data_IF_504772029790
#
_entry.id   IF_504772029790
#
_cell.length_a   1.000
_cell.length_b   1.000
_cell.length_c   1.000
_cell.angle_alpha   90.00
_cell.angle_beta   90.00
_cell.angle_gamma   90.00
#
_symmetry.space_group_name_H-M   'P 1'
#
loop_
_entity.id
_entity.type
_entity.pdbx_description
1 polymer ?
#
# COMPACT_ATOMS: atom_id res chain seq x y z
N UNK A 1 21.92 59.67 -65.77
CA UNK A 1 21.69 58.31 -65.83
C UNK A 1 21.11 57.60 -64.56
N UNK A 2 19.78 57.60 -64.76
CA UNK A 2 18.97 56.96 -63.38
C UNK A 2 18.55 55.59 -63.96
N UNK A 3 18.61 54.48 -63.75
CA UNK A 3 18.01 53.40 -64.18
C UNK A 3 16.28 53.37 -63.72
N UNK A 4 15.61 53.58 -64.88
CA UNK A 4 13.63 53.23 -64.38
C UNK A 4 13.96 51.82 -64.74
N UNK A 5 13.04 51.25 -63.33
CA UNK A 5 12.64 50.08 -62.93
C UNK A 5 11.62 49.67 -62.95
N UNK A 6 11.20 48.66 -64.06
CA UNK A 6 9.39 48.58 -64.54
C UNK A 6 8.19 47.85 -63.35
N UNK A 7 7.44 48.45 -63.53
CA UNK A 7 6.67 48.03 -62.90
C UNK A 7 6.12 46.56 -63.33
N UNK A 8 6.14 45.41 -62.16
CA UNK A 8 5.85 43.96 -62.66
C UNK A 8 4.44 43.74 -61.68
N UNK A 9 3.23 43.62 -62.74
CA UNK A 9 1.99 43.10 -62.58
C UNK A 9 2.01 42.20 -61.25
N UNK A 10 1.01 42.13 -60.54
CA UNK A 10 0.13 41.22 -59.84
C UNK A 10 -0.05 39.78 -59.99
N UNK A 11 0.58 38.96 -59.99
CA UNK A 11 0.44 37.63 -60.20
C UNK A 11 -0.79 37.13 -59.43
N UNK A 12 -1.67 36.69 -59.54
CA UNK A 12 -2.85 35.90 -58.53
C UNK A 12 -2.84 34.02 -58.75
N UNK A 13 -2.11 33.66 -57.73
CA UNK A 13 -2.06 32.10 -57.40
C UNK A 13 -3.35 31.33 -57.67
N UNK A 14 -3.98 30.29 -58.51
CA UNK A 14 -4.85 29.77 -58.68
C UNK A 14 -5.24 28.73 -57.56
N UNK A 15 -6.05 28.99 -57.18
CA UNK A 15 -6.78 28.14 -56.23
C UNK A 15 -6.72 26.75 -56.36
N UNK A 16 -5.76 26.07 -55.49
CA UNK A 16 -5.87 23.97 -55.51
C UNK A 16 -6.70 23.67 -55.40
N UNK A 17 -7.27 22.18 -56.04
CA UNK A 17 -8.70 21.93 -55.56
C UNK A 17 -8.31 20.90 -54.06
N UNK A 18 -9.26 20.80 -53.16
CA UNK A 18 -9.59 19.97 -51.62
C UNK A 18 -8.87 18.55 -52.00
N UNK A 19 -8.04 18.45 -50.91
CA UNK A 19 -7.69 16.79 -50.86
C UNK A 19 -9.25 15.77 -50.60
N UNK A 20 -9.46 14.89 -51.29
CA UNK A 20 -10.54 13.97 -51.12
C UNK A 20 -10.12 13.51 -49.12
N UNK A 21 -11.67 12.87 -49.03
CA UNK A 21 -11.83 12.20 -47.58
C UNK A 21 -11.28 10.79 -47.34
N UNK A 22 -10.56 11.19 -46.39
CA UNK A 22 -9.33 10.02 -46.28
C UNK A 22 -10.36 9.02 -44.92
N UNK A 23 -10.54 7.87 -45.37
CA UNK A 23 -11.12 7.37 -44.56
C UNK A 23 -10.61 7.08 -42.94
N UNK A 24 -11.75 6.95 -42.42
CA UNK A 24 -11.41 7.04 -40.84
C UNK A 24 -10.38 6.20 -40.73
N UNK A 25 -9.50 6.33 -39.90
CA UNK A 25 -8.03 5.30 -39.32
C UNK A 25 -8.67 4.85 -38.08
N UNK A 26 -8.86 3.59 -38.06
CA UNK A 26 -9.19 3.00 -36.43
C UNK A 26 -8.49 3.82 -35.32
N UNK A 27 -9.00 3.97 -34.18
CA UNK A 27 -8.80 4.87 -33.16
C UNK A 27 -7.50 3.80 -32.67
N UNK A 28 -6.69 4.44 -32.08
CA UNK A 28 -5.62 3.02 -31.27
C UNK A 28 -6.97 3.28 -30.50
N UNK A 29 -7.53 1.59 -29.80
CA UNK A 29 -7.53 1.50 -28.78
C UNK A 29 -6.74 1.61 -27.42
N UNK A 30 -7.09 2.52 -26.81
CA UNK A 30 -6.13 2.45 -25.15
C UNK A 30 -6.64 1.54 -24.17
N UNK A 31 -5.95 0.28 -24.77
CA UNK A 31 -6.03 -1.05 -23.88
C UNK A 31 -5.65 -0.44 -22.70
N UNK A 32 -6.09 0.13 -21.86
CA UNK A 32 -5.57 0.30 -20.52
C UNK A 32 -4.63 -0.95 -19.83
N UNK A 33 -3.38 -0.52 -19.57
CA UNK A 33 -2.42 -1.65 -19.06
C UNK A 33 -2.78 -1.66 -17.51
N UNK A 34 -3.64 -1.77 -17.16
CA UNK A 34 -4.54 -1.82 -15.90
C UNK A 34 -4.38 -3.24 -15.12
N UNK A 35 -4.19 -3.89 -16.09
CA UNK A 35 -4.02 -5.79 -15.52
C UNK A 35 -2.79 -5.97 -14.40
N UNK A 36 -1.61 -5.03 -14.19
CA UNK A 36 -0.90 -5.65 -13.08
C UNK A 36 -1.73 -5.33 -11.68
N UNK A 37 -2.18 -4.24 -11.44
CA UNK A 37 -2.71 -3.61 -10.41
C UNK A 37 -4.06 -4.44 -10.05
N UNK A 38 -4.83 -4.91 -11.09
CA UNK A 38 -6.07 -5.71 -10.49
C UNK A 38 -5.71 -6.79 -10.53
N UNK A 39 -4.60 -7.58 -10.41
CA UNK A 39 -4.35 -8.37 -10.33
C UNK A 39 -3.52 -8.68 -8.71
N UNK A 40 -2.95 -7.67 -8.60
CA UNK A 40 -2.44 -7.67 -7.08
C UNK A 40 -3.75 -7.43 -6.10
N UNK A 41 -4.55 -6.48 -6.42
CA UNK A 41 -5.08 -6.44 -5.55
C UNK A 41 -6.21 -7.59 -5.02
N UNK A 42 -6.58 -8.35 -6.36
CA UNK A 42 -7.15 -9.29 -6.11
C UNK A 42 -6.58 -10.61 -4.81
N UNK A 43 -5.19 -10.60 -5.07
CA UNK A 43 -4.37 -11.63 -4.59
C UNK A 43 -4.53 -11.07 -2.85
N UNK A 44 -4.54 -9.72 -2.29
CA UNK A 44 -4.29 -9.02 -1.36
C UNK A 44 -6.10 -9.40 -0.81
N UNK A 45 -6.98 -9.24 -1.50
CA UNK A 45 -8.26 -9.75 -1.28
C UNK A 45 -9.05 -11.11 -1.03
N UNK A 46 -7.98 -11.87 -1.42
CA UNK A 46 -7.65 -13.26 -1.03
C UNK A 46 -7.09 -13.71 0.19
N UNK A 47 -5.77 -12.96 0.13
CA UNK A 47 -5.18 -13.50 1.30
C UNK A 47 -5.98 -13.04 2.95
N UNK A 48 -6.57 -11.77 2.69
CA UNK A 48 -7.48 -11.05 3.83
C UNK A 48 -8.82 -12.40 4.71
N UNK A 49 -8.66 -12.40 3.37
CA UNK A 49 -10.10 -13.80 3.51
C UNK A 49 -9.75 -14.82 4.20
N UNK A 50 -8.52 -15.57 3.56
CA UNK A 50 -7.90 -16.76 4.19
C UNK A 50 -7.40 -16.46 5.70
N UNK A 51 -6.48 -15.32 5.60
CA UNK A 51 -6.16 -15.25 7.00
C UNK A 51 -7.78 -15.33 8.35
N UNK A 52 -8.44 -14.21 7.68
CA UNK A 52 -9.94 -14.34 8.81
C UNK A 52 -10.56 -15.23 8.90
N UNK A 53 -10.34 -16.38 7.94
CA UNK A 53 -10.99 -17.08 8.14
C UNK A 53 -10.03 -18.71 9.00
N UNK A 54 -9.16 -18.43 8.72
CA UNK A 54 -7.85 -19.53 9.66
C UNK A 54 -7.30 -18.93 11.10
N UNK A 55 -7.14 -19.54 12.25
CA UNK A 55 -6.82 -19.31 13.10
C UNK A 55 -5.58 -19.69 13.76
N UNK A 56 -4.89 -20.09 12.21
CA UNK A 56 -2.92 -20.60 12.83
C UNK A 56 -2.06 -19.13 13.35
N UNK A 57 -0.66 -19.32 14.27
CA UNK A 57 -0.32 -18.60 14.66
C UNK A 57 0.44 -17.98 13.57
N UNK A 58 0.68 -16.51 13.20
CA UNK A 58 1.36 -16.11 11.84
C UNK A 58 2.94 -15.66 12.17
N UNK A 59 3.28 -15.87 13.91
CA UNK A 59 4.67 -15.54 14.13
C UNK A 59 5.31 -16.80 14.04
N UNK A 60 6.89 -16.73 13.55
CA UNK A 60 7.64 -18.05 13.67
C UNK A 60 7.96 -18.04 14.93
N UNK A 61 7.37 -19.17 16.07
CA UNK A 61 7.76 -20.07 16.97
C UNK A 61 9.41 -19.82 17.49
N UNK A 62 9.77 -20.06 16.75
CA UNK A 62 11.56 -20.39 17.29
C UNK A 62 11.72 -18.49 17.12
N UNK A 63 12.11 -17.45 16.47
CA UNK A 63 12.38 -16.38 16.66
C UNK A 63 11.66 -15.42 18.03
N UNK A 64 9.86 -15.76 18.21
CA UNK A 64 9.30 -15.58 18.93
C UNK A 64 9.96 -16.28 20.50
N UNK A 65 10.37 -17.11 20.54
CA UNK A 65 10.84 -17.53 21.76
C UNK A 65 12.29 -17.19 21.88
N UNK A 66 13.03 -16.71 21.34
CA UNK A 66 14.38 -16.24 21.47
C UNK A 66 14.02 -14.87 22.25
N UNK A 67 13.22 -14.02 21.45
CA UNK A 67 12.74 -12.51 22.23
C UNK A 67 12.27 -12.31 23.15
N UNK A 68 11.63 -13.39 23.05
CA UNK A 68 10.71 -13.59 24.78
C UNK A 68 11.75 -14.33 25.98
N UNK A 69 12.64 -14.52 25.70
CA UNK A 69 13.42 -15.09 26.47
C UNK A 69 14.48 -13.87 26.51
N UNK A 70 15.17 -13.40 25.70
CA UNK A 70 15.61 -12.10 25.63
C UNK A 70 15.17 -11.15 26.69
N UNK A 71 13.87 -10.91 26.81
CA UNK A 71 13.10 -9.54 27.25
C UNK A 71 13.43 -9.95 28.65
N UNK A 72 13.10 -11.36 29.03
CA UNK A 72 13.12 -12.10 30.36
C UNK A 72 14.76 -12.28 31.42
N UNK A 73 15.28 -12.22 30.46
CA UNK A 73 16.86 -11.93 31.00
C UNK A 73 16.82 -10.35 31.46
N UNK A 74 16.35 -9.20 30.86
CA UNK A 74 16.69 -7.98 31.37
C UNK A 74 16.35 -8.06 32.59
N UNK A 75 14.44 -8.66 32.82
CA UNK A 75 14.59 -8.74 34.13
C UNK A 75 15.07 -9.51 35.35
N UNK A 76 15.58 -10.59 35.33
CA UNK A 76 16.15 -11.71 35.81
C UNK A 76 17.30 -11.40 36.52
N UNK A 77 18.17 -10.17 35.74
CA UNK A 77 19.55 -10.14 36.04
C UNK A 77 20.55 -10.96 36.07
N UNK A 78 20.31 -11.41 34.73
CA UNK A 78 21.24 -12.70 34.21
C UNK A 78 20.74 -14.17 34.79
N UNK A 79 19.75 -14.21 35.21
CA UNK A 79 19.67 -15.37 35.50
C UNK A 79 18.19 -16.20 34.22
N UNK A 80 19.09 -17.67 33.77
CA UNK A 80 18.23 -17.98 32.98
C UNK A 80 16.87 -18.86 33.36
N UNK A 81 15.85 -18.40 32.88
CA UNK A 81 14.41 -19.46 33.61
C UNK A 81 14.49 -20.66 32.22
N UNK A 82 13.72 -21.77 32.96
CA UNK A 82 13.33 -22.38 32.25
C UNK A 82 11.54 -22.02 31.67
N UNK A 83 11.41 -22.47 30.84
CA UNK A 83 10.17 -22.26 30.36
C UNK A 83 9.42 -23.11 29.70
N UNK A 84 7.83 -23.03 30.37
CA UNK A 84 7.14 -24.13 29.45
C UNK A 84 6.86 -24.02 28.01
N UNK A 85 6.71 -25.22 27.47
CA UNK A 85 6.27 -25.26 26.13
C UNK A 85 4.75 -24.37 25.83
N UNK A 86 3.51 -24.70 26.92
CA UNK A 86 2.73 -24.27 26.74
C UNK A 86 2.54 -22.87 27.04
N UNK A 87 3.15 -21.86 28.50
CA UNK A 87 3.63 -20.66 28.33
C UNK A 87 3.68 -19.57 27.17
N UNK A 88 5.09 -20.29 26.56
CA UNK A 88 5.22 -19.94 25.72
C UNK A 88 4.41 -19.80 24.33
N UNK A 89 3.29 -20.85 24.08
CA UNK A 89 2.13 -20.52 23.24
C UNK A 89 1.27 -19.60 23.47
N UNK A 90 0.65 -19.72 24.93
CA UNK A 90 0.11 -18.28 25.34
C UNK A 90 0.38 -16.99 25.07
N UNK A 91 1.92 -16.79 25.65
CA UNK A 91 1.96 -16.12 25.02
C UNK A 91 2.32 -15.21 23.63
N UNK A 92 2.51 -15.97 22.91
CA UNK A 92 2.48 -15.79 21.39
C UNK A 92 0.76 -15.59 20.59
N UNK A 93 -0.11 -16.05 21.71
CA UNK A 93 -1.49 -16.21 21.13
C UNK A 93 -2.03 -15.11 21.76
N UNK A 94 -1.65 -14.50 22.71
CA UNK A 94 -1.56 -13.21 23.94
C UNK A 94 -1.54 -12.11 22.74
N UNK A 95 0.07 -12.41 22.39
CA UNK A 95 0.38 -10.79 21.85
C UNK A 95 0.09 -10.76 20.02
N UNK A 96 0.24 -11.81 19.26
CA UNK A 96 -0.73 -11.88 17.65
C UNK A 96 -2.38 -11.48 18.08
N UNK A 97 -2.97 -11.66 18.94
CA UNK A 97 -4.60 -10.97 19.22
C UNK A 97 -4.46 -9.51 19.22
N UNK A 98 -2.87 -9.28 20.31
CA UNK A 98 -2.92 -7.90 20.68
C UNK A 98 -2.69 -7.01 19.86
N UNK A 99 -2.04 -7.38 18.70
CA UNK A 99 -1.53 -6.77 17.61
C UNK A 99 -2.68 -7.02 16.28
N UNK A 100 -3.31 -7.43 16.16
CA UNK A 100 -3.92 -8.00 15.14
C UNK A 100 -5.14 -6.85 15.71
N UNK A 101 -6.04 -6.74 16.94
CA UNK A 101 -6.75 -5.64 17.44
C UNK A 101 -6.56 -4.28 17.23
N UNK A 102 -4.93 -4.24 17.62
CA UNK A 102 -4.78 -2.55 17.44
C UNK A 102 -4.54 -2.23 16.28
N UNK A 103 -4.41 -3.11 14.63
CA UNK A 103 -4.05 -2.88 13.92
C UNK A 103 -5.23 -2.62 13.04
N UNK A 104 -6.82 -3.13 13.80
CA UNK A 104 -7.70 -2.81 13.40
C UNK A 104 -7.97 -1.54 13.50
N UNK A 105 -7.68 -1.15 14.59
CA UNK A 105 -8.02 0.39 14.86
C UNK A 105 -7.39 1.16 14.49
N UNK A 106 -6.00 1.11 14.54
CA UNK A 106 -5.14 2.10 13.70
C UNK A 106 -5.87 2.34 12.24
N UNK A 107 -6.21 1.06 11.70
CA UNK A 107 -6.51 1.21 10.58
C UNK A 107 -7.98 1.90 9.66
N UNK A 108 -8.89 1.41 11.01
CA UNK A 108 -9.82 2.85 11.02
C UNK A 108 -9.60 4.65 11.20
N UNK A 109 -8.55 4.88 11.67
CA UNK A 109 -7.79 6.16 11.64
C UNK A 109 -7.43 6.02 10.90
N UNK A 110 -6.59 5.34 9.97
CA UNK A 110 -6.24 5.67 8.52
C UNK A 110 -7.55 5.85 7.41
N UNK A 111 -8.52 5.20 7.64
CA UNK A 111 -9.26 5.15 6.69
C UNK A 111 -10.60 6.97 7.16
N UNK A 112 -10.19 7.29 8.16
CA UNK A 112 -11.15 8.55 9.16
C UNK A 112 -9.86 9.45 8.45
N UNK A 113 -8.70 9.65 8.06
CA UNK A 113 -7.76 10.12 7.35
C UNK A 113 -7.71 10.13 5.59
N UNK A 114 -9.08 9.68 5.27
CA UNK A 114 -9.27 9.05 3.85
C UNK A 114 -7.98 8.55 3.18
N UNK A 115 -7.22 8.00 3.29
CA UNK A 115 -5.81 7.00 3.53
C UNK A 115 -6.40 5.67 3.44
N UNK A 116 -5.84 4.58 2.14
CA UNK A 116 -6.26 3.31 2.42
C UNK A 116 -4.53 2.23 3.17
N UNK A 117 -3.42 3.26 3.20
CA UNK A 117 -1.96 2.81 3.51
C UNK A 117 -2.31 2.93 5.36
N UNK A 118 -1.70 2.14 5.82
CA UNK A 118 -1.59 2.74 7.24
C UNK A 118 -0.27 3.20 8.01
N UNK A 119 0.41 4.11 8.62
CA UNK A 119 1.32 5.03 8.75
C UNK A 119 1.54 4.57 10.43
N UNK A 120 2.49 5.06 10.46
CA UNK A 120 2.94 4.65 12.23
C UNK A 120 2.33 6.01 13.40
N UNK A 121 1.81 7.08 12.65
CA UNK A 121 0.67 7.69 13.36
C UNK A 121 -0.12 7.69 13.84
N UNK A 122 -1.30 6.69 12.81
CA UNK A 122 -2.03 5.86 13.12
C UNK A 122 -2.25 4.60 14.42
N UNK A 123 -1.16 4.22 14.32
CA UNK A 123 -1.08 3.54 15.75
C UNK A 123 -0.35 4.08 16.60
N UNK A 124 0.33 4.97 16.88
CA UNK A 124 0.90 5.60 18.03
C UNK A 124 -0.78 6.49 18.34
N UNK A 125 -1.77 7.09 17.28
CA UNK A 125 -3.02 7.75 17.88
C UNK A 125 -4.03 6.40 18.47
N UNK A 126 -3.97 5.18 17.61
CA UNK A 126 -4.55 4.15 18.50
C UNK A 126 -4.26 3.95 19.71
N UNK A 127 -2.68 3.42 20.08
CA UNK A 127 -2.41 3.31 21.22
C UNK A 127 -2.93 4.66 22.52
N UNK A 128 -2.65 5.50 21.93
CA UNK A 128 -3.38 7.22 22.84
C UNK A 128 -4.71 7.37 22.95
N UNK A 129 -5.56 6.96 22.08
CA UNK A 129 -6.96 6.57 22.68
C UNK A 129 -7.18 5.93 23.39
N UNK A 130 -6.76 4.24 23.30
CA UNK A 130 -6.94 2.97 24.40
C UNK A 130 -6.48 3.18 25.34
N UNK A 131 -5.88 4.39 25.79
CA UNK A 131 -5.51 4.91 27.48
C UNK A 131 -3.99 4.11 27.56
N UNK A 132 -3.75 3.77 28.91
CA UNK A 132 -3.04 3.58 29.71
C UNK A 132 -3.03 2.16 29.48
N UNK A 133 -4.31 1.60 29.85
CA UNK A 133 -4.65 -0.22 30.44
C UNK A 133 -4.20 -1.05 29.10
N UNK A 134 -4.79 -0.48 28.01
CA UNK A 134 -4.93 -1.27 26.55
C UNK A 134 -4.31 -1.06 25.69
N UNK A 135 -3.46 0.32 25.66
CA UNK A 135 -2.76 1.26 24.65
C UNK A 135 -1.05 0.84 24.60
N UNK A 136 -0.73 1.11 26.07
CA UNK A 136 0.70 1.21 26.53
C UNK A 136 1.89 0.07 26.58
N UNK A 137 0.78 -0.85 26.82
CA UNK A 137 1.49 -2.36 27.81
C UNK A 137 2.23 -2.12 28.74
#
# INVERSE_FOLDING_TARGET
MGPRRHKRKPETPRRRPSPAPAAPRPTPSLGTSSRPLARRRHTVLKEIRTLQKTTHLLLRKSPFCRLAREICVQFTRGVDFNWQAQALLALQEAAEAFLVHLFEDAYLLSLHAGRVTLFPKDVQLARRIRGIQEGLG
#
